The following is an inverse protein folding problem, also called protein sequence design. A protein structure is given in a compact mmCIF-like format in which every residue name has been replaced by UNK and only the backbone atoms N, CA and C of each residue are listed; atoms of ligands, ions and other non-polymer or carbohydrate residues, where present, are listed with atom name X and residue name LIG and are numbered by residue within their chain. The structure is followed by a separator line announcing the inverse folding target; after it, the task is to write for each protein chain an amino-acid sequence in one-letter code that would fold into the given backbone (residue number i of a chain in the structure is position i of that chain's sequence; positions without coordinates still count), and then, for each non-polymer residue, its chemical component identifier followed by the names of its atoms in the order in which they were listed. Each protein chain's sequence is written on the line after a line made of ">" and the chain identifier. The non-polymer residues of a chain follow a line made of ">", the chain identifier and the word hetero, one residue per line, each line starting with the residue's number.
data_IF_845538932298
#
_entry.id   IF_845538932298
#
_cell.length_a   1.000
_cell.length_b   1.000
_cell.length_c   1.000
_cell.angle_alpha   90.00
_cell.angle_beta   90.00
_cell.angle_gamma   90.00
#
_symmetry.space_group_name_H-M   'P 1'
#
loop_
_entity.id
_entity.type
_entity.pdbx_description
1 polymer ?
#
# COMPACT_ATOMS: atom_id res chain seq x y z
N UNK A 1 -3.68 -5.62 -63.61
CA UNK A 1 -4.30 -4.62 -63.57
C UNK A 1 -4.84 -4.65 -62.30
N UNK A 2 -4.65 -3.32 -61.33
CA UNK A 2 -5.86 -3.24 -60.15
C UNK A 2 -5.57 -3.77 -58.49
N UNK A 3 -4.94 -2.73 -58.26
CA UNK A 3 -4.71 -2.57 -56.65
C UNK A 3 -6.15 -2.94 -55.98
N UNK A 4 -6.36 -3.19 -54.88
CA UNK A 4 -7.05 -2.88 -53.72
C UNK A 4 -6.49 -3.10 -52.39
N UNK A 5 -6.18 -1.72 -51.73
CA UNK A 5 -5.88 -1.22 -50.54
C UNK A 5 -7.51 -1.35 -49.87
N UNK A 6 -7.20 -2.37 -48.68
CA UNK A 6 -8.09 -2.22 -47.13
C UNK A 6 -7.30 -2.11 -46.25
N UNK A 7 -7.01 -0.79 -45.44
CA UNK A 7 -6.51 -1.13 -44.17
C UNK A 7 -7.21 -1.34 -42.88
N UNK A 8 -7.61 -2.59 -42.91
CA UNK A 8 -8.27 -2.57 -41.44
C UNK A 8 -7.86 -2.42 -39.82
N UNK A 9 -7.44 -0.96 -39.61
CA UNK A 9 -7.16 -0.68 -38.11
C UNK A 9 -7.79 -1.01 -37.10
N UNK A 10 -8.06 -2.07 -36.82
CA UNK A 10 -8.93 -2.71 -35.45
C UNK A 10 -8.58 -1.89 -34.18
N UNK A 11 -8.88 -1.34 -33.76
CA UNK A 11 -8.69 -0.89 -32.13
C UNK A 11 -8.63 -1.72 -31.16
N UNK A 12 -7.55 -1.70 -30.66
CA UNK A 12 -7.70 -2.64 -29.08
C UNK A 12 -7.95 -2.17 -28.27
N UNK A 13 -9.21 -2.02 -28.06
CA UNK A 13 -10.00 -1.49 -26.69
C UNK A 13 -9.38 -3.02 -24.92
N UNK A 14 -8.65 -2.63 -25.03
CA UNK A 14 -7.61 -3.85 -23.99
C UNK A 14 -8.44 -2.77 -22.63
N UNK A 15 -9.23 -3.23 -21.96
CA UNK A 15 -9.91 -2.72 -20.91
C UNK A 15 -8.91 -3.57 -20.13
N UNK A 16 -8.03 -2.79 -19.25
CA UNK A 16 -7.21 -3.14 -18.10
C UNK A 16 -8.23 -3.07 -16.98
N UNK A 17 -8.87 -4.23 -16.60
CA UNK A 17 -9.53 -4.90 -15.41
C UNK A 17 -8.41 -4.59 -14.24
N UNK A 18 -8.22 -3.50 -13.98
CA UNK A 18 -7.16 -4.02 -12.41
C UNK A 18 -7.88 -4.45 -11.14
N UNK A 19 -7.06 -5.36 -10.82
CA UNK A 19 -7.88 -5.96 -9.85
C UNK A 19 -7.83 -4.69 -8.56
N UNK A 20 -9.09 -4.42 -8.54
CA UNK A 20 -9.11 -3.79 -6.87
C UNK A 20 -9.08 -4.79 -5.91
N UNK A 21 -8.31 -4.85 -5.19
CA UNK A 21 -7.68 -5.54 -3.84
C UNK A 21 -8.58 -4.96 -3.22
N UNK A 22 -9.79 -4.72 -2.61
CA UNK A 22 -10.49 -4.20 -1.90
C UNK A 22 -10.51 -5.05 -0.29
N UNK A 23 -9.06 -4.99 0.44
CA UNK A 23 -9.28 -4.95 1.61
C UNK A 23 -9.94 -4.73 2.59
N UNK A 24 -11.27 -4.82 2.84
CA UNK A 24 -12.03 -4.52 3.87
C UNK A 24 -12.77 -6.01 4.82
N UNK A 25 -12.14 -5.48 6.31
CA UNK A 25 -12.94 -6.79 7.71
C UNK A 25 -11.82 -7.70 8.14
N UNK A 26 -10.95 -7.43 8.20
CA UNK A 26 -10.54 -7.63 9.76
C UNK A 26 -10.00 -6.27 10.58
N UNK A 27 -10.21 -5.81 11.09
CA UNK A 27 -9.82 -4.69 11.79
C UNK A 27 -8.60 -5.31 12.40
N UNK A 28 -7.55 -4.79 11.71
CA UNK A 28 -5.91 -5.27 11.80
C UNK A 28 -5.99 -4.76 13.66
N UNK A 29 -5.71 -5.66 14.44
CA UNK A 29 -5.56 -5.59 15.73
C UNK A 29 -4.52 -4.59 16.09
N UNK A 30 -4.60 -3.49 16.74
CA UNK A 30 -3.55 -2.61 16.85
C UNK A 30 -3.97 -1.00 16.51
N UNK A 31 -3.03 0.08 17.53
CA UNK A 31 -3.70 1.31 17.12
C UNK A 31 -2.94 1.46 15.82
N UNK A 32 -2.13 0.77 15.14
CA UNK A 32 -1.21 1.11 13.74
C UNK A 32 -2.02 0.05 12.70
N UNK A 33 -1.96 0.29 11.54
CA UNK A 33 -2.25 -1.15 10.04
C UNK A 33 -1.72 -0.33 8.95
N UNK A 34 -0.99 -1.16 8.30
CA UNK A 34 0.03 -0.81 6.85
C UNK A 34 -0.53 -1.41 6.09
N UNK A 35 -0.61 -1.41 5.09
CA UNK A 35 -1.30 -2.23 3.66
C UNK A 35 0.19 -2.05 3.31
N UNK A 36 1.42 -2.70 2.85
CA UNK A 36 2.75 -3.02 1.97
C UNK A 36 2.42 -2.82 0.11
N UNK A 37 2.54 -2.15 -0.55
CA UNK A 37 2.34 -2.84 -2.24
C UNK A 37 2.45 -4.09 -2.64
N UNK A 38 4.03 -4.51 -2.20
CA UNK A 38 4.35 -5.67 -1.74
C UNK A 38 4.18 -6.41 -0.46
N UNK A 39 4.46 -7.13 -0.50
CA UNK A 39 4.10 -8.24 0.69
C UNK A 39 5.55 -8.64 1.24
N UNK A 40 5.39 -8.12 3.02
CA UNK A 40 6.88 -8.19 3.30
C UNK A 40 7.60 -9.41 3.65
N UNK A 41 8.24 -10.01 3.36
CA UNK A 41 9.14 -11.23 3.37
C UNK A 41 9.35 -11.92 4.90
N UNK A 42 8.99 -10.57 5.88
CA UNK A 42 9.41 -11.07 7.33
C UNK A 42 7.84 -10.70 7.80
N UNK A 43 7.47 -11.69 8.87
CA UNK A 43 5.95 -11.79 9.31
C UNK A 43 6.41 -10.58 11.14
N UNK A 44 7.61 -9.97 11.31
CA UNK A 44 7.54 -9.58 12.25
C UNK A 44 9.59 -8.47 11.64
N UNK A 45 8.80 -6.92 12.23
CA UNK A 45 9.54 -5.67 11.58
C UNK A 45 9.58 -4.71 12.77
N UNK A 46 11.00 -4.12 12.78
CA UNK A 46 10.80 -2.63 13.47
C UNK A 46 11.15 -1.70 13.55
N UNK A 47 10.18 -0.70 13.44
CA UNK A 47 10.40 0.55 13.31
C UNK A 47 11.19 1.70 13.67
N UNK A 48 12.00 1.83 14.06
CA UNK A 48 12.86 2.45 15.23
C UNK A 48 12.57 1.66 16.47
N UNK A 49 11.72 1.93 17.31
CA UNK A 49 11.02 1.04 18.73
C UNK A 49 10.02 0.38 18.81
N UNK A 50 9.06 0.94 17.73
CA UNK A 50 7.84 0.09 17.23
C UNK A 50 8.14 -0.92 16.69
N UNK A 51 7.34 -2.24 17.67
CA UNK A 51 7.62 -3.76 16.89
C UNK A 51 6.28 -3.75 15.80
N UNK A 52 6.26 -4.45 14.83
CA UNK A 52 5.43 -4.55 14.08
C UNK A 52 5.28 -6.14 13.48
N UNK A 53 3.96 -7.00 13.49
CA UNK A 53 3.60 -8.04 13.34
C UNK A 53 3.03 -7.71 11.46
N UNK A 54 3.13 -8.38 10.90
CA UNK A 54 3.16 -8.32 9.66
C UNK A 54 2.72 -10.20 9.26
N UNK A 55 1.33 -9.84 8.63
CA UNK A 55 0.59 -11.59 8.20
C UNK A 55 -0.50 -11.29 7.36
N UNK A 56 -1.32 -12.05 6.31
CA UNK A 56 -1.55 -11.22 5.18
C UNK A 56 -1.74 -9.92 4.33
N UNK A 57 -0.75 -9.74 3.99
CA UNK A 57 -0.45 -8.75 3.74
C UNK A 57 -0.26 -7.02 4.32
N UNK A 58 -0.43 -7.29 5.17
CA UNK A 58 -0.98 -6.09 6.19
C UNK A 58 -0.26 -6.29 7.53
N UNK A 59 0.89 -5.05 7.95
CA UNK A 59 1.53 -4.66 9.25
C UNK A 59 0.90 -4.58 10.33
N UNK A 60 0.60 -4.78 11.20
CA UNK A 60 -0.23 -3.78 12.66
C UNK A 60 1.29 -3.43 14.08
N UNK A 61 0.84 -3.03 14.54
CA UNK A 61 1.45 -2.16 15.55
C UNK A 61 0.60 -1.51 16.58
N UNK A 62 1.25 -1.49 17.77
CA UNK A 62 0.76 -0.84 19.15
C UNK A 62 0.95 0.99 19.13
N UNK A 63 -0.16 1.51 19.52
CA UNK A 63 0.39 3.08 19.69
C UNK A 63 1.98 3.42 20.61
N UNK A 64 2.59 3.89 19.37
CA UNK A 64 3.65 4.40 19.27
C UNK A 64 4.15 5.94 20.26
N UNK A 65 5.15 6.14 20.88
CA UNK A 65 5.54 7.86 21.55
C UNK A 65 5.88 8.19 19.99
N UNK A 66 5.24 8.61 19.41
CA UNK A 66 5.41 9.51 18.17
C UNK A 66 4.39 9.99 17.40
N UNK A 67 4.29 10.87 16.58
CA UNK A 67 3.59 11.62 15.99
C UNK A 67 2.78 10.46 14.71
N UNK A 68 1.30 10.11 14.08
CA UNK A 68 1.07 9.10 13.59
C UNK A 68 1.93 9.41 11.99
N UNK A 69 2.22 10.72 11.80
CA UNK A 69 2.92 10.34 10.40
C UNK A 69 4.00 10.12 9.97
N UNK A 70 5.33 10.61 11.35
CA UNK A 70 6.36 9.88 11.75
C UNK A 70 6.38 8.34 11.85
N UNK A 71 5.09 7.81 12.24
CA UNK A 71 4.78 6.14 12.31
C UNK A 71 4.80 5.47 11.02
N UNK A 72 4.31 5.98 10.04
CA UNK A 72 3.95 5.75 8.50
C UNK A 72 5.23 5.97 7.86
N UNK A 73 6.38 6.78 7.85
CA UNK A 73 7.21 7.28 7.40
C UNK A 73 8.50 6.09 7.97
N UNK A 74 8.56 6.23 9.35
CA UNK A 74 9.22 4.84 9.91
C UNK A 74 8.86 3.35 9.35
N UNK A 75 7.64 2.78 9.10
CA UNK A 75 7.29 1.70 8.69
C UNK A 75 7.44 1.57 6.84
N UNK A 76 7.40 2.59 6.32
CA UNK A 76 7.47 2.44 4.99
C UNK A 76 8.85 2.40 4.55
N UNK A 77 9.58 2.94 5.43
CA UNK A 77 11.70 2.61 5.59
C UNK A 77 11.76 0.98 5.40
N UNK A 78 10.94 0.46 5.89
CA UNK A 78 10.95 -1.11 6.31
C UNK A 78 10.42 -1.99 5.52
N UNK A 79 9.01 -1.76 4.89
CA UNK A 79 8.55 -2.29 3.82
C UNK A 79 8.17 -1.87 2.63
N UNK A 80 8.39 -1.06 2.51
CA UNK A 80 8.46 -0.07 1.27
C UNK A 80 7.33 0.80 1.22
N UNK A 81 6.42 1.17 0.12
CA UNK A 81 5.47 2.01 0.04
C UNK A 81 4.44 1.26 -0.27
N UNK A 82 3.62 1.77 0.92
CA UNK A 82 2.57 0.88 1.52
C UNK A 82 0.80 1.77 0.87
N UNK A 83 0.21 1.35 0.57
CA UNK A 83 -1.21 1.64 -0.29
C UNK A 83 -2.27 2.01 0.68
N UNK A 84 -2.29 1.91 1.59
CA UNK A 84 -2.80 2.29 3.04
C UNK A 84 -2.34 2.07 4.31
N UNK A 85 -2.44 3.44 4.90
CA UNK A 85 -2.00 3.25 6.80
C UNK A 85 -3.55 4.13 7.02
N UNK A 86 -3.45 3.34 8.38
CA UNK A 86 -4.50 3.66 9.59
C UNK A 86 -3.68 4.42 10.95
N UNK A 87 -3.98 5.17 11.86
CA UNK A 87 -3.91 5.13 13.24
C UNK A 87 -4.86 5.42 13.72
N UNK A 88 -5.25 4.45 14.44
CA UNK A 88 -6.47 4.88 15.50
C UNK A 88 -7.98 4.80 15.19
N UNK A 89 -7.94 3.38 14.37
CA UNK A 89 -9.18 3.96 13.25
C UNK A 89 -9.40 5.07 12.43
N UNK A 90 -8.59 5.73 11.88
CA UNK A 90 -8.58 6.82 11.36
C UNK A 90 -8.01 6.46 9.96
N UNK A 91 -7.93 6.38 8.66
CA UNK A 91 -7.37 6.06 7.48
C UNK A 91 -6.36 7.35 6.94
N UNK A 92 -5.65 7.60 6.69
CA UNK A 92 -5.03 8.29 5.98
C UNK A 92 -5.29 8.64 4.53
N UNK A 93 -5.49 9.94 4.43
CA UNK A 93 -5.90 9.98 3.03
C UNK A 93 -4.48 10.06 1.86
N UNK A 94 -4.88 9.77 0.90
CA UNK A 94 -3.89 10.26 -0.48
C UNK A 94 -2.80 11.22 -0.44
N UNK A 95 -3.09 12.43 0.26
CA UNK A 95 -1.91 13.55 0.38
C UNK A 95 -0.60 12.66 1.55
N UNK A 96 -1.63 12.53 2.36
CA UNK A 96 -0.58 11.81 3.81
C UNK A 96 -0.17 10.53 3.14
N UNK A 97 -0.73 9.70 3.03
CA UNK A 97 0.01 8.52 2.25
C UNK A 97 1.39 8.76 1.22
N UNK A 98 0.55 9.70 0.56
CA UNK A 98 2.20 10.12 -0.40
C UNK A 98 3.64 11.04 0.35
N UNK A 99 3.00 11.68 1.12
CA UNK A 99 3.99 12.10 2.25
C UNK A 99 4.78 11.19 2.68
N UNK A 100 4.35 10.32 3.21
CA UNK A 100 4.96 9.02 3.94
C UNK A 100 5.78 8.46 3.13
N UNK A 101 5.31 7.59 2.16
CA UNK A 101 5.77 7.25 0.79
C UNK A 101 6.67 7.92 -0.05
N UNK A 102 6.75 9.19 0.37
CA UNK A 102 8.10 9.66 -0.10
C UNK A 102 9.63 9.67 0.77
N UNK A 103 9.24 8.85 1.95
CA UNK A 103 10.41 8.04 2.78
C UNK A 103 10.39 6.45 2.51
N UNK A 104 9.84 5.65 1.36
CA UNK A 104 10.37 4.56 1.52
C UNK A 104 11.40 4.40 0.57
N UNK A 105 12.10 3.08 0.78
CA UNK A 105 13.23 2.47 0.28
C UNK A 105 13.38 2.10 -0.94
#
# INVERSE_FOLDING_TARGET
>A
MNRFLAVAAAAAATLALTPATGFAQGAARGYYSATPATAPSKTSIVSRSTVWKCGEGVCVAAKADARDTIVCELVVREVGKVTAFRANGTQFDEAALAKCNAKAR
#
